data_IF_901294548441
#
_entry.id   IF_901294548441
#
_cell.length_a   1.000
_cell.length_b   1.000
_cell.length_c   1.000
_cell.angle_alpha   90.00
_cell.angle_beta   90.00
_cell.angle_gamma   90.00
#
_symmetry.space_group_name_H-M   'P 1'
#
loop_
_entity.id
_entity.type
_entity.pdbx_description
1 polymer ?
#
# COMPACT_ATOMS: atom_id res chain seq x y z
N UNK A 1 9.94 -4.89 -11.07
CA UNK A 1 8.86 -4.80 -10.24
C UNK A 1 8.72 -3.82 -9.55
N UNK A 2 7.71 -3.47 -8.79
CA UNK A 2 7.81 -2.06 -7.63
C UNK A 2 8.32 -2.67 -6.11
N UNK A 3 8.86 -2.23 -5.37
CA UNK A 3 9.04 -2.46 -3.95
C UNK A 3 7.22 -2.33 -3.06
N UNK A 4 7.18 -3.35 -2.47
CA UNK A 4 5.79 -3.39 -1.63
C UNK A 4 6.28 -3.38 -0.10
N UNK A 5 5.50 -2.49 0.85
CA UNK A 5 5.85 -2.28 2.27
C UNK A 5 4.36 -2.99 2.46
N UNK A 6 3.85 -3.76 3.38
CA UNK A 6 2.59 -4.03 4.04
C UNK A 6 2.11 -3.69 5.51
N UNK A 7 1.41 -3.00 5.89
CA UNK A 7 0.97 -1.83 7.45
C UNK A 7 -0.48 -2.41 7.40
N UNK A 8 -0.85 -3.24 8.32
CA UNK A 8 -1.93 -3.39 8.90
C UNK A 8 -1.89 -3.42 10.34
N UNK A 9 -2.37 -2.77 11.37
CA UNK A 9 -2.42 -3.24 12.70
C UNK A 9 -2.54 -4.23 12.89
N UNK A 10 -3.09 -5.42 12.39
CA UNK A 10 -2.85 -6.99 12.60
C UNK A 10 -2.34 -7.78 12.33
N UNK A 11 -1.03 -8.29 12.83
CA UNK A 11 -0.35 -9.16 12.36
C UNK A 11 -0.65 -10.09 11.18
N UNK A 12 -1.74 -10.65 11.93
CA UNK A 12 -2.49 -11.71 10.84
C UNK A 12 -2.87 -11.06 9.51
N UNK A 13 -3.04 -10.15 9.19
CA UNK A 13 -3.79 -9.47 8.02
C UNK A 13 -2.68 -9.28 7.15
N UNK A 14 -1.45 -8.40 8.02
CA UNK A 14 -0.49 -8.56 7.40
C UNK A 14 0.54 -9.96 6.66
N UNK A 15 0.26 -10.94 7.68
CA UNK A 15 1.43 -12.26 6.81
C UNK A 15 -0.01 -12.63 5.72
N UNK A 16 -0.96 -12.84 5.78
CA UNK A 16 -2.43 -12.93 4.86
C UNK A 16 -1.56 -12.53 3.62
N UNK A 17 -1.73 -11.59 4.10
CA UNK A 17 -1.58 -10.52 2.76
C UNK A 17 -0.05 -10.73 2.00
N UNK A 18 0.76 -10.89 2.62
CA UNK A 18 2.28 -11.14 1.87
C UNK A 18 2.60 -12.52 1.42
N UNK A 19 1.67 -13.26 1.80
CA UNK A 19 1.83 -14.82 1.58
C UNK A 19 0.88 -14.97 -0.10
N UNK A 20 -0.15 -13.91 0.14
CA UNK A 20 -0.58 -13.85 -1.18
C UNK A 20 0.10 -13.39 -2.65
N UNK A 21 1.46 -12.43 -1.74
CA UNK A 21 1.58 -11.46 -2.97
C UNK A 21 3.00 -12.44 -3.31
N UNK A 22 3.66 -13.11 -2.40
CA UNK A 22 4.86 -14.03 -2.29
C UNK A 22 4.36 -14.90 -3.65
N UNK A 23 2.97 -15.56 -3.11
CA UNK A 23 2.70 -16.60 -3.85
C UNK A 23 2.35 -16.19 -5.74
N UNK A 24 2.85 -14.87 -5.61
CA UNK A 24 2.26 -14.09 -6.86
C UNK A 24 3.27 -13.50 -7.55
N UNK A 25 4.39 -14.22 -7.22
CA UNK A 25 5.61 -13.45 -7.75
C UNK A 25 6.03 -12.35 -7.17
N UNK A 26 5.39 -11.05 -6.11
CA UNK A 26 5.91 -9.99 -5.50
C UNK A 26 6.99 -10.01 -4.69
N UNK A 27 7.79 -8.81 -4.54
CA UNK A 27 8.61 -9.04 -3.79
C UNK A 27 7.85 -8.10 -2.69
N UNK A 28 7.88 -8.70 -1.66
CA UNK A 28 7.67 -8.13 0.03
C UNK A 28 8.80 -7.30 0.49
N UNK A 29 9.37 -6.15 0.38
CA UNK A 29 10.37 -5.46 1.31
C UNK A 29 10.23 -5.35 2.36
N UNK A 30 8.76 -5.17 3.00
CA UNK A 30 9.08 -4.93 4.58
C UNK A 30 7.13 -5.40 4.90
N UNK A 31 7.48 -5.77 6.64
CA UNK A 31 5.64 -5.92 6.93
C UNK A 31 5.96 -5.24 8.30
N UNK A 32 4.65 -4.58 8.54
CA UNK A 32 4.61 -2.96 9.12
C UNK A 32 3.42 -3.20 10.34
N UNK A 33 2.87 -3.48 11.50
CA UNK A 33 1.97 -2.79 11.92
C UNK A 33 1.65 -1.59 12.47
N UNK A 34 2.62 -0.70 12.50
CA UNK A 34 2.18 0.88 12.98
C UNK A 34 2.60 1.97 11.66
N UNK A 35 1.99 2.93 11.79
CA UNK A 35 2.17 4.15 10.62
C UNK A 35 3.48 4.51 10.82
N UNK A 36 4.70 4.88 11.54
CA UNK A 36 6.24 4.62 11.80
C UNK A 36 7.22 3.83 11.35
N UNK A 37 6.57 2.57 11.42
CA UNK A 37 7.12 1.59 10.55
C UNK A 37 7.12 1.58 9.43
N UNK A 38 5.87 1.60 8.33
CA UNK A 38 5.48 2.25 7.38
C UNK A 38 6.58 3.09 6.87
N UNK A 39 6.40 4.11 7.36
CA UNK A 39 7.04 5.45 6.35
C UNK A 39 8.84 5.11 6.74
N UNK A 40 8.93 4.55 8.17
CA UNK A 40 10.63 4.38 7.72
C UNK A 40 10.83 3.34 6.89
N UNK A 41 9.96 2.08 6.53
CA UNK A 41 10.18 1.25 4.90
C UNK A 41 10.25 1.99 3.95
N UNK A 42 9.26 2.61 3.61
CA UNK A 42 9.58 3.32 2.09
C UNK A 42 10.64 4.76 2.27
N UNK A 43 11.15 5.28 3.40
CA UNK A 43 11.88 6.27 3.55
C UNK A 43 13.33 5.24 2.90
N UNK A 44 13.58 4.54 3.10
CA UNK A 44 14.54 3.18 2.82
C UNK A 44 14.65 2.73 1.70
N UNK A 45 13.49 2.90 0.92
CA UNK A 45 13.46 2.48 -0.04
C UNK A 45 13.07 3.59 -1.77
N UNK A 46 13.79 3.26 -2.68
CA UNK A 46 13.38 4.50 -4.15
C UNK A 46 12.27 4.53 -4.46
N UNK A 47 11.70 3.77 -4.64
CA UNK A 47 9.96 3.55 -5.01
C UNK A 47 9.19 2.73 -4.54
N UNK A 48 8.24 2.49 -4.84
CA UNK A 48 6.81 1.49 -4.17
C UNK A 48 5.81 1.37 -3.99
N UNK A 49 5.12 0.55 -3.50
CA UNK A 49 3.38 0.64 -2.83
C UNK A 49 3.37 0.40 -1.90
N UNK A 50 3.00 1.21 -0.65
CA UNK A 50 2.70 0.73 0.40
C UNK A 50 0.99 0.09 0.83
N UNK A 51 0.52 -1.30 0.88
CA UNK A 51 -0.74 -1.52 1.18
C UNK A 51 -0.75 -1.33 2.63
N UNK A 52 -1.72 -0.16 3.41
CA UNK A 52 -2.26 0.33 4.22
C UNK A 52 -3.77 -0.01 4.47
N UNK A 53 -3.49 -0.63 5.87
CA UNK A 53 -4.84 -0.55 6.04
C UNK A 53 -5.03 1.21 6.46
N UNK A 54 -6.44 1.35 7.78
CA UNK A 54 -6.95 3.31 7.70
C UNK A 54 -6.82 3.73 8.49
N UNK A 55 -6.26 2.57 9.89
CA UNK A 55 -5.94 3.26 10.81
C UNK A 55 -5.08 2.54 11.98
N UNK A 56 -4.54 3.06 12.41
CA UNK A 56 -2.98 2.46 13.37
C UNK A 56 -2.94 3.01 14.50
N UNK A 57 -2.34 2.04 15.43
CA UNK A 57 -2.43 2.75 16.80
C UNK A 57 -1.71 4.41 17.11
N UNK A 58 -0.85 4.74 15.99
CA UNK A 58 0.11 5.91 16.01
C UNK A 58 -0.21 6.69 14.97
N UNK A 59 -1.32 6.44 14.25
CA UNK A 59 -1.68 7.38 13.05
C UNK A 59 -2.61 6.78 11.91
N UNK A 60 -3.45 7.78 11.31
CA UNK A 60 -4.43 7.39 10.25
C UNK A 60 -4.01 7.26 9.55
N UNK A 61 -4.06 6.36 8.02
CA UNK A 61 -3.70 6.40 6.98
C UNK A 61 -3.54 7.94 5.86
N UNK A 62 -4.41 9.02 6.37
CA UNK A 62 -4.10 10.07 5.51
C UNK A 62 -3.26 10.71 6.23
N UNK A 63 -2.46 10.85 7.26
CA UNK A 63 -1.14 10.74 7.92
C UNK A 63 0.06 10.30 7.54
N UNK A 64 -0.35 9.24 7.35
CA UNK A 64 0.79 8.33 5.97
C UNK A 64 1.09 8.64 4.89
N UNK A 65 0.37 8.97 4.18
CA UNK A 65 0.05 9.51 2.94
C UNK A 65 0.62 10.74 2.88
N UNK A 66 0.28 11.54 3.80
CA UNK A 66 1.26 13.36 3.51
C UNK A 66 2.64 12.87 3.92
N UNK A 67 3.00 12.28 4.57
CA UNK A 67 4.69 11.59 4.59
C UNK A 67 4.95 10.89 3.95
N UNK A 68 4.19 10.25 2.88
CA UNK A 68 4.69 9.29 2.35
C UNK A 68 5.73 9.99 1.24
N UNK A 69 7.23 9.60 1.04
CA UNK A 69 8.07 9.72 -0.56
C UNK A 69 7.10 9.80 -1.78
N UNK A 70 7.15 10.70 -2.48
CA UNK A 70 6.73 11.06 -3.35
C UNK A 70 6.41 9.82 -4.95
N UNK A 71 7.27 9.11 -4.71
CA UNK A 71 8.06 7.78 -5.23
C UNK A 71 7.15 6.87 -4.75
N UNK A 72 6.06 7.19 -4.03
CA UNK A 72 5.39 5.57 -3.16
C UNK A 72 3.79 6.03 -3.76
N UNK A 73 3.13 5.19 -4.27
CA UNK A 73 1.68 5.21 -4.12
C UNK A 73 1.37 4.62 -2.82
N UNK A 74 -0.03 4.43 -2.33
CA UNK A 74 -0.59 3.98 -1.33
C UNK A 74 -2.19 2.95 -1.83
N UNK A 75 -2.35 2.28 -1.24
CA UNK A 75 -3.26 1.36 -1.67
C UNK A 75 -3.94 0.69 0.11
N UNK A 76 -4.75 1.58 -0.17
CA UNK A 76 -5.62 1.68 0.79
C UNK A 76 -6.77 0.67 1.09
N UNK A 77 -6.79 -0.60 1.67
CA UNK A 77 -7.72 -1.44 1.70
C UNK A 77 -8.36 -1.15 3.17
N UNK A 78 -9.57 -1.20 2.90
CA UNK A 78 -10.44 -0.65 4.30
C UNK A 78 -12.01 -1.10 3.82
N UNK A 79 -12.78 -0.98 5.17
CA UNK A 79 -14.33 -1.04 5.19
C UNK A 79 -14.37 0.54 3.86
N UNK A 80 -15.85 0.33 3.70
CA UNK A 80 -16.25 1.53 2.79
C UNK A 80 -16.63 2.87 3.82
N UNK A 81 -17.04 2.18 5.04
CA UNK A 81 -17.18 3.59 5.78
C UNK A 81 -15.80 4.55 6.14
N UNK A 82 -14.66 3.63 5.88
CA UNK A 82 -13.43 4.19 6.39
C UNK A 82 -12.73 5.02 4.79
N UNK A 83 -13.79 4.89 4.05
CA UNK A 83 -12.05 5.52 2.60
C UNK A 83 -12.98 6.51 2.69
N UNK A 84 -12.43 7.66 2.52
CA UNK A 84 -12.91 9.26 2.41
C UNK A 84 -13.19 9.22 0.59
N UNK A 85 -14.18 9.68 0.56
CA UNK A 85 -15.09 10.09 -1.04
C UNK A 85 -14.02 11.51 -1.67
N UNK A 86 -12.79 11.33 -1.59
CA UNK A 86 -12.11 12.07 -2.64
C UNK A 86 -11.23 11.53 -3.26
N UNK A 87 -11.17 12.09 -4.22
CA UNK A 87 -9.62 11.58 -4.95
C UNK A 87 -8.34 12.28 -4.42
N UNK A 88 -7.63 11.66 -4.11
CA UNK A 88 -6.31 12.06 -3.59
C UNK A 88 -5.17 11.46 -4.70
N UNK A 89 -4.39 12.25 -4.88
CA UNK A 89 -3.11 11.74 -5.58
C UNK A 89 -2.27 10.70 -4.88
N UNK A 90 -1.70 9.73 -5.72
CA UNK A 90 -1.04 8.54 -5.41
C UNK A 90 -1.82 7.68 -4.29
N UNK A 91 -3.11 7.74 -4.03
CA UNK A 91 -3.82 7.39 -3.46
C UNK A 91 -4.99 6.25 -4.09
N UNK A 92 -5.03 4.68 -4.35
CA UNK A 92 -5.98 3.88 -4.37
C UNK A 92 -6.92 3.34 -3.25
N UNK A 93 -7.77 2.80 -3.54
CA UNK A 93 -8.94 2.58 -2.49
C UNK A 93 -9.49 1.25 -2.61
N UNK A 94 -9.11 0.31 -2.12
CA UNK A 94 -9.85 -1.15 -2.24
C UNK A 94 -11.08 -1.63 -1.02
N UNK A 95 -12.35 -1.66 -1.30
CA UNK A 95 -13.08 -1.64 -0.60
C UNK A 95 -13.32 -3.18 0.42
N UNK A 96 -13.34 -3.22 1.37
CA UNK A 96 -13.19 -4.64 2.14
C UNK A 96 -15.00 -5.30 1.66
N UNK A 97 -15.13 -6.71 1.22
CA UNK A 97 -14.32 -8.04 1.28
C UNK A 97 -13.26 -7.72 0.01
N UNK A 98 -12.05 -7.91 0.61
CA UNK A 98 -11.02 -8.00 -0.82
C UNK A 98 -11.24 -9.07 -1.12
N UNK A 99 -10.64 -9.22 -2.95
CA UNK A 99 -10.92 -10.52 -3.22
C UNK A 99 -9.42 -10.25 -3.89
N UNK A 100 -8.76 -11.59 -3.94
CA UNK A 100 -7.54 -11.35 -4.37
C UNK A 100 -7.25 -11.07 -5.51
N UNK A 101 -8.41 -11.61 -6.65
CA UNK A 101 -7.95 -10.95 -8.01
C UNK A 101 -7.84 -9.47 -8.31
N UNK A 102 -8.84 -8.96 -7.40
CA UNK A 102 -9.21 -7.36 -7.44
C UNK A 102 -7.71 -7.18 -6.69
N UNK A 103 -7.18 -7.25 -5.56
CA UNK A 103 -5.93 -7.03 -5.44
C UNK A 103 -4.96 -6.93 -6.15
N UNK A 104 -4.63 -8.32 -6.76
CA UNK A 104 -3.38 -8.53 -8.12
C UNK A 104 -3.65 -7.38 -9.35
N UNK A 105 -5.11 -7.18 -9.54
CA UNK A 105 -5.40 -6.24 -10.90
C UNK A 105 -4.84 -5.15 -10.67
N UNK A 106 -5.44 -4.48 -8.99
CA UNK A 106 -5.01 -2.89 -8.72
C UNK A 106 -3.57 -2.78 -8.68
N UNK A 107 -2.80 -3.99 -8.03
CA UNK A 107 -1.76 -3.61 -7.87
C UNK A 107 -0.60 -3.69 -9.27
N UNK A 108 -1.03 -4.37 -10.51
CA UNK A 108 -0.79 -4.67 -11.37
C UNK A 108 -0.92 -3.20 -12.42
N UNK A 109 -2.05 -2.25 -12.08
CA UNK A 109 -2.53 -1.09 -12.89
C UNK A 109 -1.71 -0.07 -12.07
N UNK A 110 -0.85 -0.05 -10.74
CA UNK A 110 -0.67 0.87 -9.87
C UNK A 110 1.39 0.84 -10.30
N UNK A 111 1.37 -0.35 -10.83
CA UNK A 111 2.80 -0.83 -11.49
C UNK A 111 3.29 -0.14 -12.43
N UNK A 112 1.97 -0.14 -13.39
CA UNK A 112 2.12 0.53 -15.05
C UNK A 112 2.01 1.94 -14.75
N UNK A 113 1.18 2.23 -13.58
CA UNK A 113 1.21 3.63 -13.89
C UNK A 113 2.87 4.25 -13.33
N UNK A 114 3.63 4.03 -12.31
CA UNK A 114 4.59 3.91 -11.75
C UNK A 114 6.12 3.84 -12.83
N UNK A 115 6.07 3.33 -13.50
CA UNK A 115 6.73 2.87 -14.56
C UNK A 115 6.39 3.96 -15.51
N UNK A 116 5.53 4.70 -15.97
CA UNK A 116 5.21 5.49 -16.97
C UNK A 116 5.82 6.69 -16.22
N UNK A 117 5.27 6.83 -15.15
CA UNK A 117 5.73 8.23 -14.86
C UNK A 117 8.02 7.90 -14.37
N UNK A 118 8.34 6.93 -14.71
CA UNK A 118 9.81 6.93 -14.37
C UNK A 118 10.03 7.00 -16.19
N UNK A 119 9.30 6.57 -16.85
CA UNK A 119 10.06 6.94 -18.54
C UNK A 119 9.65 8.22 -19.11
N UNK A 120 8.69 9.00 -17.93
CA UNK A 120 8.91 10.30 -18.72
C UNK A 120 9.70 11.53 -17.96
N UNK A 121 11.30 10.77 -17.05
CA UNK A 121 11.85 11.52 -16.50
C UNK A 121 13.01 11.13 -17.64
#
# INVERSE_FOLDING_TARGET
MSNIVIAFPKKETVQNIKKILSQSGYSVQAVCTTGAQALASANNLENGILISGSRFIDMMYMEIHDYLPPEFQMLLIASPASIQEREVENLVCLALPMKVHELLQTLEMMEGEIHRRRKKM
#
